data_IF_481782564833
#
_entry.id   IF_481782564833
#
_cell.length_a   1.000
_cell.length_b   1.000
_cell.length_c   1.000
_cell.angle_alpha   90.00
_cell.angle_beta   90.00
_cell.angle_gamma   90.00
#
_symmetry.space_group_name_H-M   'P 1'
#
loop_
_entity.id
_entity.type
_entity.pdbx_description
1 polymer ?
#
# COMPACT_ATOMS: atom_id res chain seq x y z
N UNK A 1 15.12 1.77 -10.12
CA UNK A 1 14.02 2.53 -9.37
C UNK A 1 12.89 3.00 -10.20
N UNK A 2 10.90 2.89 -9.10
CA UNK A 2 10.31 3.62 -9.36
C UNK A 2 9.76 3.74 -7.97
N UNK A 3 9.23 4.98 -8.79
CA UNK A 3 8.67 6.18 -7.43
C UNK A 3 7.33 6.52 -8.09
N UNK A 4 5.67 5.62 -6.55
CA UNK A 4 4.84 6.13 -7.07
C UNK A 4 4.26 7.26 -6.30
N UNK A 5 3.22 8.24 -5.95
CA UNK A 5 2.99 8.79 -5.02
C UNK A 5 1.34 8.71 -5.35
N UNK A 6 0.54 8.52 -4.43
CA UNK A 6 -0.95 8.48 -3.87
C UNK A 6 -1.35 9.66 -2.99
N UNK A 7 -1.89 10.70 -3.08
CA UNK A 7 -2.48 11.84 -2.89
C UNK A 7 -3.81 10.77 -1.69
N UNK A 8 -3.50 11.68 -0.21
CA UNK A 8 -4.87 10.99 1.00
C UNK A 8 -6.29 11.97 0.58
N UNK A 9 -7.21 11.74 0.92
CA UNK A 9 -8.05 12.48 0.65
C UNK A 9 -8.80 12.73 2.20
N UNK A 10 -9.83 13.61 2.00
CA UNK A 10 -10.06 13.86 3.03
C UNK A 10 -11.94 14.06 2.41
N UNK A 11 -13.13 13.30 3.24
CA UNK A 11 -14.53 12.61 3.07
C UNK A 11 -15.16 14.05 3.61
N UNK A 12 -15.81 14.50 2.78
CA UNK A 12 -16.75 16.01 3.09
C UNK A 12 -18.57 15.36 3.97
N UNK A 13 -19.24 14.39 3.09
CA UNK A 13 -19.95 13.73 3.09
C UNK A 13 -20.83 12.67 2.85
N UNK A 14 -21.22 11.90 3.45
CA UNK A 14 -21.67 10.35 2.74
C UNK A 14 -20.43 9.39 3.14
N UNK A 15 -19.64 9.28 3.72
CA UNK A 15 -18.90 8.30 4.46
C UNK A 15 -19.60 7.88 5.19
N UNK A 16 -19.86 5.69 4.89
CA UNK A 16 -20.16 4.99 4.66
C UNK A 16 -21.39 4.71 4.04
N UNK A 17 -21.93 5.35 3.30
CA UNK A 17 -22.72 4.93 2.15
C UNK A 17 -21.80 3.78 0.90
N UNK A 18 -20.38 4.00 1.34
CA UNK A 18 -19.75 3.04 0.54
C UNK A 18 -19.81 1.68 1.42
N UNK A 19 -20.16 1.08 2.09
CA UNK A 19 -20.23 0.05 2.63
C UNK A 19 -21.21 -0.64 2.18
N UNK A 20 -21.24 -2.21 1.87
CA UNK A 20 -21.25 -3.30 1.34
C UNK A 20 -23.00 -3.10 2.22
N UNK A 21 -23.37 -2.97 3.39
CA UNK A 21 -24.00 -3.00 4.83
C UNK A 21 -25.38 -2.04 4.18
N UNK A 22 -24.87 -0.68 3.50
CA UNK A 22 -25.59 0.18 2.93
C UNK A 22 -25.78 -0.13 1.83
N UNK A 23 -24.88 0.00 0.58
CA UNK A 23 -25.41 0.08 -0.80
C UNK A 23 -25.75 -1.27 -1.72
N UNK A 24 -26.10 -2.31 -0.56
CA UNK A 24 -26.94 -3.28 -1.27
C UNK A 24 -28.38 -3.05 -1.16
N UNK A 25 -28.62 -1.96 -0.42
CA UNK A 25 -29.84 -1.75 0.00
C UNK A 25 -30.45 -0.49 -0.45
N UNK A 26 -29.87 0.95 -0.36
CA UNK A 26 -30.11 1.88 -0.98
C UNK A 26 -28.55 2.13 -2.01
N UNK A 27 -29.18 3.31 -2.84
CA UNK A 27 -27.70 4.15 -3.42
C UNK A 27 -26.87 4.82 -2.92
N UNK A 28 -25.33 4.45 -2.69
CA UNK A 28 -24.32 5.17 -2.10
C UNK A 28 -24.04 6.87 -2.79
N UNK A 29 -23.72 7.08 -2.25
CA UNK A 29 -23.13 8.65 -2.71
C UNK A 29 -21.59 9.18 -1.70
N UNK A 30 -20.71 9.39 -2.06
CA UNK A 30 -19.66 10.23 -1.30
C UNK A 30 -18.94 11.27 -2.11
N UNK A 31 -18.69 12.23 -1.32
CA UNK A 31 -17.77 13.66 -1.61
C UNK A 31 -17.06 13.44 -0.88
N UNK A 32 -15.69 13.60 -1.56
CA UNK A 32 -14.35 13.67 -0.53
C UNK A 32 -13.60 14.52 -2.15
N UNK A 33 -12.48 14.68 -1.31
CA UNK A 33 -11.03 15.43 -2.30
C UNK A 33 -9.91 15.31 -1.56
N UNK A 34 -9.08 15.11 -2.68
CA UNK A 34 -7.39 14.75 -2.16
C UNK A 34 -7.10 16.26 -1.37
N UNK A 35 -5.97 15.79 -0.62
CA UNK A 35 -5.52 16.75 -0.03
C UNK A 35 -3.71 16.97 -0.48
N UNK A 36 -2.86 17.92 -0.35
CA UNK A 36 -1.44 17.99 -0.60
C UNK A 36 -0.53 17.13 0.54
N UNK A 37 -1.26 16.03 0.96
CA UNK A 37 -0.29 15.03 1.37
C UNK A 37 -0.54 13.68 0.98
N UNK A 38 0.57 12.89 0.80
CA UNK A 38 0.84 11.83 0.40
C UNK A 38 1.04 10.57 0.65
N UNK A 39 0.91 9.74 0.65
CA UNK A 39 1.85 8.17 0.77
C UNK A 39 2.66 8.12 -0.87
N UNK A 40 3.85 7.50 -1.10
CA UNK A 40 4.87 6.97 -1.47
C UNK A 40 5.31 5.25 -1.53
N UNK A 41 5.05 4.78 -2.24
CA UNK A 41 5.84 3.78 -3.15
C UNK A 41 6.89 3.37 -4.08
N UNK A 42 8.01 3.06 -3.37
CA UNK A 42 10.00 3.03 -4.05
C UNK A 42 9.45 1.87 -4.26
N UNK A 43 9.62 1.73 -5.22
CA UNK A 43 10.27 -0.26 -6.01
C UNK A 43 11.57 -0.49 -6.56
N UNK A 44 12.16 -0.97 -6.14
CA UNK A 44 13.99 -1.44 -6.33
C UNK A 44 14.32 -2.53 -6.82
N UNK A 45 14.75 -2.68 -8.05
CA UNK A 45 15.88 -4.37 -8.16
C UNK A 45 16.38 -4.16 -7.25
N UNK A 46 16.99 -5.36 -6.27
CA UNK A 46 18.02 -5.76 -5.64
C UNK A 46 18.70 -5.89 -6.28
N UNK A 47 20.14 -6.26 -5.88
CA UNK A 47 21.16 -6.90 -6.41
C UNK A 47 21.56 -8.48 -5.55
N UNK A 48 21.89 -9.29 -6.53
CA UNK A 48 22.10 -10.78 -5.90
C UNK A 48 23.26 -10.42 -4.26
N UNK A 49 23.84 -9.69 -4.11
CA UNK A 49 24.80 -9.36 -2.89
C UNK A 49 24.38 -9.16 -1.96
N UNK A 50 22.91 -9.14 -1.94
CA UNK A 50 22.42 -8.73 0.07
C UNK A 50 21.89 -10.26 0.03
N UNK A 51 22.14 -10.36 1.42
CA UNK A 51 21.37 -11.63 2.45
C UNK A 51 20.22 -12.21 2.19
N UNK A 52 19.18 -11.03 1.98
CA UNK A 52 17.68 -11.16 1.66
C UNK A 52 17.26 -10.95 0.23
N UNK A 53 16.56 -11.78 -0.31
CA UNK A 53 16.28 -11.40 -1.92
C UNK A 53 14.98 -10.12 -1.62
N UNK A 54 14.16 -10.29 -0.73
CA UNK A 54 12.89 -9.45 -0.51
C UNK A 54 13.35 -8.55 0.59
N UNK A 55 13.05 -7.57 0.18
CA UNK A 55 12.47 -6.33 1.73
C UNK A 55 11.60 -5.47 1.22
N UNK A 56 11.25 -5.36 2.52
CA UNK A 56 9.92 -4.62 2.56
C UNK A 56 10.04 -3.64 3.86
N UNK A 57 9.82 -2.36 3.76
CA UNK A 57 10.24 -0.85 5.01
C UNK A 57 9.18 -0.23 4.73
N UNK A 58 8.44 -0.27 5.93
CA UNK A 58 7.63 0.59 6.62
C UNK A 58 7.86 1.00 7.72
N UNK A 59 6.45 1.04 8.38
CA UNK A 59 6.75 1.26 10.13
C UNK A 59 7.71 0.09 10.78
N UNK A 60 7.85 -1.14 10.16
CA UNK A 60 8.60 -2.71 10.87
C UNK A 60 9.37 -2.28 8.58
N UNK A 61 10.70 -2.98 9.64
CA UNK A 61 11.56 -3.40 8.17
C UNK A 61 11.79 -4.82 7.87
N UNK A 62 11.11 -5.84 7.28
CA UNK A 62 10.84 -7.06 7.09
C UNK A 62 12.60 -7.35 5.80
N UNK A 63 12.84 -8.39 5.91
CA UNK A 63 13.97 -9.00 5.44
C UNK A 63 13.53 -10.32 4.93
N UNK A 64 12.81 -10.88 3.88
CA UNK A 64 12.49 -12.57 3.81
C UNK A 64 13.36 -12.98 2.28
N UNK A 65 13.20 -14.32 2.19
CA UNK A 65 13.48 -14.73 0.85
C UNK A 65 12.21 -15.12 -0.27
N UNK A 66 11.08 -15.72 0.15
CA UNK A 66 9.87 -15.82 -0.61
C UNK A 66 8.95 -14.84 -0.40
N UNK A 67 7.88 -14.48 -0.93
CA UNK A 67 6.91 -13.53 -1.27
C UNK A 67 5.84 -13.93 -0.12
N UNK A 68 6.05 -15.53 -0.14
CA UNK A 68 4.84 -15.68 0.86
C UNK A 68 5.05 -15.88 2.53
N UNK A 69 6.46 -15.14 2.79
CA UNK A 69 6.76 -14.61 4.60
C UNK A 69 6.62 -13.45 4.90
N UNK A 70 6.32 -12.16 3.86
CA UNK A 70 5.85 -10.96 3.94
C UNK A 70 4.75 -11.04 4.57
N UNK A 71 4.94 -10.45 6.19
CA UNK A 71 3.69 -10.01 6.73
C UNK A 71 2.84 -8.99 6.56
N UNK A 72 3.28 -8.03 5.38
CA UNK A 72 2.72 -7.01 5.12
C UNK A 72 1.71 -7.22 4.19
N UNK A 73 0.41 -7.77 4.36
CA UNK A 73 -0.59 -8.39 3.56
C UNK A 73 -0.82 -7.65 1.97
N UNK A 74 -0.70 -6.26 2.16
CA UNK A 74 -1.16 -5.64 0.56
C UNK A 74 0.20 -5.70 0.04
N UNK A 75 1.56 -5.55 0.48
CA UNK A 75 3.02 -6.06 -0.60
C UNK A 75 2.85 -7.32 -0.99
N UNK A 76 2.66 -8.33 -0.24
CA UNK A 76 2.50 -9.37 -0.44
C UNK A 76 1.63 -10.20 -1.07
N UNK A 77 0.08 -9.53 -1.41
CA UNK A 77 -0.41 -10.34 -2.46
C UNK A 77 -0.29 -9.29 -3.75
N UNK A 78 0.18 -8.41 -3.70
CA UNK A 78 0.62 -7.78 -4.63
C UNK A 78 1.43 -8.22 -5.55
N UNK A 79 2.74 -8.60 -5.00
CA UNK A 79 3.56 -9.38 -5.41
C UNK A 79 3.23 -10.75 -6.14
N UNK A 80 2.65 -11.38 -5.60
CA UNK A 80 1.87 -12.62 -6.01
C UNK A 80 0.85 -12.30 -7.04
N UNK A 81 0.09 -11.52 -7.20
CA UNK A 81 -0.99 -11.26 -8.01
C UNK A 81 -0.07 -10.66 -9.56
N UNK A 82 1.28 -10.11 -9.33
CA UNK A 82 1.98 -9.75 -10.54
C UNK A 82 2.88 -10.62 -10.48
N UNK A 83 3.18 -12.14 -10.27
CA UNK A 83 3.79 -13.32 -10.49
C UNK A 83 5.63 -12.31 -10.13
N UNK A 84 6.11 -11.73 -9.54
CA UNK A 84 7.27 -11.04 -9.13
C UNK A 84 7.97 -12.15 -7.85
N UNK A 85 8.74 -12.28 -8.38
CA UNK A 85 9.87 -13.30 -7.46
C UNK A 85 11.34 -13.15 -7.47
N UNK A 86 11.08 -12.08 -8.53
CA UNK A 86 13.11 -11.34 -8.23
C UNK A 86 13.20 -10.53 -7.26
N UNK A 87 14.63 -10.31 -6.36
CA UNK A 87 15.00 -9.76 -5.82
C UNK A 87 13.87 -8.33 -5.83
N UNK A 88 13.59 -7.44 -4.81
CA UNK A 88 13.10 -6.71 -4.95
C UNK A 88 13.12 -5.72 -3.31
N UNK A 89 13.31 -4.52 -3.25
CA UNK A 89 13.19 -3.91 -2.11
C UNK A 89 11.19 -2.55 -2.30
N UNK A 90 10.86 -2.76 -2.07
CA UNK A 90 9.53 -2.15 -1.63
C UNK A 90 9.75 -0.97 -0.40
N UNK A 91 9.80 -0.21 -0.09
CA UNK A 91 10.03 1.10 1.02
C UNK A 91 8.41 2.26 0.76
N UNK A 92 7.68 1.94 1.77
CA UNK A 92 6.59 2.50 1.73
C UNK A 92 6.88 3.80 2.66
N UNK A 93 7.00 4.81 2.38
CA UNK A 93 6.79 6.58 3.07
C UNK A 93 5.48 6.89 3.34
N UNK A 94 4.92 8.05 4.08
CA UNK A 94 3.53 8.68 4.10
C UNK A 94 3.66 10.05 4.69
N UNK A 95 3.50 10.68 4.67
CA UNK A 95 3.37 11.89 5.09
C UNK A 95 2.36 12.03 6.58
N UNK A 96 1.36 11.05 6.58
CA UNK A 96 0.56 11.16 8.32
C UNK A 96 0.23 9.97 8.19
N UNK A 97 0.23 9.39 9.55
CA UNK A 97 0.23 8.06 10.38
C UNK A 97 -0.85 7.42 10.11
N UNK A 98 -1.06 5.57 10.38
CA UNK A 98 -2.38 5.05 9.72
C UNK A 98 -3.28 5.35 10.41
N UNK A 99 -4.50 5.02 10.62
CA UNK A 99 -5.92 5.21 10.93
C UNK A 99 -6.32 6.85 11.12
N UNK A 100 -5.90 7.80 10.27
CA UNK A 100 -6.26 9.15 10.22
C UNK A 100 -7.50 9.59 9.84
N UNK A 101 -7.89 8.76 9.19
CA UNK A 101 -9.73 8.76 8.42
C UNK A 101 -9.81 7.84 8.01
#
# INVERSE_FOLDING_TARGET
MIITRTPFRISFSGGGTDLKEFYSKEPGAVLSSTIDKYVYVIVSKRNKMHESRIRVNYSVTENVEKVGQIQHPIVREALKLLGIDEPIEVAIQADIPAKTG
#
